data_IF_867057258444
#
_entry.id   IF_867057258444
#
_cell.length_a   1.000
_cell.length_b   1.000
_cell.length_c   1.000
_cell.angle_alpha   90.00
_cell.angle_beta   90.00
_cell.angle_gamma   90.00
#
_symmetry.space_group_name_H-M   'P 1'
#
loop_
_entity.id
_entity.type
_entity.pdbx_description
1 polymer ?
#
# COMPACT_ATOMS: atom_id res chain seq x y z
N UNK A 1 4.90 -6.82 20.59
CA UNK A 1 6.33 -7.12 20.71
C UNK A 1 6.72 -7.71 19.50
N UNK A 2 7.85 -7.43 18.54
CA UNK A 2 8.39 -7.78 17.60
C UNK A 2 9.81 -8.57 17.41
N UNK A 3 9.85 -9.33 16.40
CA UNK A 3 11.57 -9.38 15.96
C UNK A 3 12.33 -9.08 15.83
N UNK A 4 13.58 -8.22 16.22
CA UNK A 4 14.12 -7.40 15.27
C UNK A 4 14.98 -7.90 14.20
N UNK A 5 15.05 -7.33 13.11
CA UNK A 5 14.74 -7.70 11.69
C UNK A 5 15.98 -6.76 10.97
N UNK A 6 16.85 -7.01 10.05
CA UNK A 6 17.56 -5.81 8.77
C UNK A 6 16.47 -6.19 7.61
N UNK A 7 15.82 -4.74 7.89
CA UNK A 7 14.37 -4.53 7.25
C UNK A 7 15.36 -4.38 5.40
N UNK A 8 15.01 -5.13 4.32
CA UNK A 8 14.88 -5.42 2.90
C UNK A 8 14.32 -3.93 2.27
N UNK A 9 15.36 -3.14 1.67
CA UNK A 9 15.08 -1.69 1.10
C UNK A 9 14.15 -1.74 0.09
N UNK A 10 13.03 -2.36 0.20
CA UNK A 10 11.83 -2.42 -0.78
C UNK A 10 10.38 -2.53 -0.02
N UNK A 11 9.72 -1.49 -0.52
CA UNK A 11 7.96 -1.73 -0.29
C UNK A 11 7.64 -2.63 -1.58
N UNK A 12 6.88 -3.71 -0.50
CA UNK A 12 6.33 -4.67 -1.52
C UNK A 12 4.75 -4.70 -1.56
N UNK A 13 4.52 -3.89 -2.57
CA UNK A 13 3.09 -3.31 -2.83
C UNK A 13 2.13 -4.34 -3.86
N UNK A 14 1.31 -4.51 -3.39
CA UNK A 14 -0.15 -5.54 -4.59
C UNK A 14 -0.82 -4.31 -4.61
N UNK A 15 -1.57 -4.50 -6.01
CA UNK A 15 -2.50 -3.64 -6.54
C UNK A 15 -3.49 -4.77 -6.81
N UNK A 16 -4.76 -4.56 -6.83
CA UNK A 16 -6.01 -5.55 -7.68
C UNK A 16 -6.82 -4.76 -8.01
N UNK A 17 -6.85 -3.37 -8.01
CA UNK A 17 -7.29 -2.18 -7.90
C UNK A 17 -6.44 -0.82 -9.00
N UNK A 18 -7.14 -0.35 -9.59
CA UNK A 18 -6.13 0.65 -10.22
C UNK A 18 -6.03 2.12 -9.57
N UNK A 19 -5.78 2.96 -9.02
CA UNK A 19 -6.00 3.95 -7.91
C UNK A 19 -4.28 4.69 -8.05
N UNK A 20 -4.40 5.90 -7.43
CA UNK A 20 -3.19 6.76 -6.41
C UNK A 20 -2.03 6.00 -7.95
N UNK A 21 -0.67 6.08 -7.25
CA UNK A 21 0.31 6.29 -8.09
C UNK A 21 -0.05 5.21 -9.71
N UNK A 22 0.01 3.93 -8.99
CA UNK A 22 -0.57 3.20 -10.58
C UNK A 22 -1.45 3.61 -11.52
N UNK A 23 -2.63 4.05 -11.11
CA UNK A 23 -3.35 5.05 -12.33
C UNK A 23 -2.19 5.95 -12.72
N UNK A 24 -1.58 6.91 -12.21
CA UNK A 24 -0.59 8.15 -12.73
C UNK A 24 0.36 7.52 -13.63
N UNK A 25 0.59 6.15 -13.64
CA UNK A 25 1.97 5.51 -13.88
C UNK A 25 1.05 4.88 -15.58
N UNK A 26 0.14 4.05 -15.33
CA UNK A 26 -0.96 3.77 -16.52
C UNK A 26 -1.49 4.92 -17.47
N UNK A 27 -1.70 6.06 -16.79
CA UNK A 27 -2.22 6.91 -17.63
C UNK A 27 -1.13 7.68 -18.42
N UNK A 28 0.18 7.56 -17.99
CA UNK A 28 1.28 8.25 -18.76
C UNK A 28 1.87 7.27 -19.47
N UNK A 29 1.77 5.65 -19.34
CA UNK A 29 2.17 4.97 -20.26
C UNK A 29 1.80 3.62 -20.54
N UNK A 30 0.35 3.12 -20.09
CA UNK A 30 -0.16 1.72 -20.18
C UNK A 30 0.20 0.78 -19.20
N UNK A 31 1.31 0.64 -18.07
CA UNK A 31 1.87 0.22 -17.45
C UNK A 31 2.17 0.48 -15.87
N UNK A 32 2.64 -0.19 -14.91
CA UNK A 32 2.29 0.17 -13.87
C UNK A 32 3.66 -1.17 -13.04
N UNK A 33 5.05 0.05 -12.51
CA UNK A 33 5.94 -0.46 -12.43
C UNK A 33 6.69 -1.56 -13.30
N UNK A 34 6.65 -1.50 -15.14
CA UNK A 34 6.88 -2.17 -16.04
C UNK A 34 6.20 -3.35 -16.47
N UNK A 35 4.76 -3.23 -15.67
CA UNK A 35 3.59 -4.50 -16.20
C UNK A 35 2.96 -3.78 -17.15
N UNK A 36 2.42 -4.12 -18.06
CA UNK A 36 1.82 -3.82 -19.06
C UNK A 36 0.23 -4.22 -19.18
N UNK A 37 -0.85 -3.41 -18.41
CA UNK A 37 -1.94 -3.62 -18.62
C UNK A 37 -2.76 -3.64 -19.88
N UNK A 38 -3.94 -4.00 -20.08
CA UNK A 38 -5.26 -3.76 -20.66
C UNK A 38 -5.61 -2.67 -21.20
N UNK A 39 -5.86 -1.84 -22.32
CA UNK A 39 -6.50 -0.31 -22.50
C UNK A 39 -7.74 -0.15 -22.15
N UNK A 40 -7.74 0.99 -21.58
CA UNK A 40 -9.00 1.47 -22.02
C UNK A 40 -9.70 1.17 -20.09
N UNK A 41 -8.44 0.98 -19.31
CA UNK A 41 -8.81 0.92 -17.70
C UNK A 41 -9.14 2.38 -17.36
N UNK A 42 -9.82 2.59 -16.51
CA UNK A 42 -10.37 3.71 -15.65
C UNK A 42 -9.97 3.93 -14.40
N UNK A 43 -10.07 4.70 -14.09
CA UNK A 43 -9.69 5.34 -12.04
C UNK A 43 -10.90 4.17 -11.10
N UNK A 44 -9.88 3.35 -10.51
CA UNK A 44 -10.76 2.37 -9.52
C UNK A 44 -10.68 1.06 -10.51
N UNK A 45 -10.81 0.72 -11.86
CA UNK A 45 -11.09 -0.25 -11.89
C UNK A 45 -10.47 -1.71 -11.56
N UNK A 46 -10.68 -2.67 -11.26
CA UNK A 46 -10.01 -3.80 -11.17
C UNK A 46 -9.44 -4.64 -11.72
N UNK A 47 -8.32 -4.85 -11.69
CA UNK A 47 -7.21 -5.39 -12.33
C UNK A 47 -7.73 -6.84 -13.26
N UNK A 48 -7.43 -7.41 -13.83
CA UNK A 48 -7.26 -8.68 -14.51
C UNK A 48 -6.85 -9.64 -13.39
N UNK A 49 -5.81 -9.67 -12.71
CA UNK A 49 -4.75 -10.08 -11.80
C UNK A 49 -4.38 -9.16 -11.13
N UNK A 50 -4.35 -9.64 -9.38
CA UNK A 50 -3.33 -8.34 -8.75
C UNK A 50 -1.74 -8.63 -8.85
N UNK A 51 -1.17 -7.48 -9.08
CA UNK A 51 -0.17 -7.03 -9.76
C UNK A 51 0.90 -6.81 -8.64
N UNK A 52 2.37 -6.72 -8.69
CA UNK A 52 3.43 -6.74 -7.52
C UNK A 52 4.10 -5.29 -8.03
N UNK A 53 4.14 -4.18 -7.40
CA UNK A 53 4.26 -3.14 -8.37
C UNK A 53 5.65 -2.33 -7.04
N UNK A 54 6.71 -3.03 -6.57
CA UNK A 54 7.70 -2.41 -6.13
C UNK A 54 8.01 -1.04 -5.88
N UNK A 55 8.41 -0.33 -4.98
CA UNK A 55 8.65 1.09 -4.36
C UNK A 55 10.18 1.05 -3.81
N UNK A 56 10.70 1.93 -4.06
CA UNK A 56 12.40 2.06 -3.35
C UNK A 56 11.40 2.82 -1.58
N UNK A 57 12.59 2.17 -0.80
CA UNK A 57 12.28 2.73 0.45
C UNK A 57 13.67 3.87 0.73
N UNK A 58 12.96 5.70 0.69
CA UNK A 58 13.65 6.16 0.74
C UNK A 58 14.19 6.35 2.07
N UNK A 59 15.35 6.94 2.45
CA UNK A 59 15.80 7.38 3.83
C UNK A 59 15.09 8.94 4.20
N UNK A 60 15.05 9.93 2.75
CA UNK A 60 14.92 11.06 2.61
C UNK A 60 14.13 11.08 1.31
N UNK A 61 13.04 12.05 1.01
CA UNK A 61 12.12 12.27 -0.08
C UNK A 61 10.61 11.56 -0.04
N UNK A 62 10.09 10.94 -1.30
CA UNK A 62 8.97 9.80 -1.61
C UNK A 62 9.65 9.04 -2.22
N UNK A 63 9.34 7.87 -1.41
CA UNK A 63 8.98 6.53 -1.72
C UNK A 63 8.48 6.64 -3.72
N UNK A 64 9.59 5.48 -4.29
CA UNK A 64 9.52 6.22 -6.32
C UNK A 64 8.88 4.44 -6.02
N UNK A 65 8.46 4.01 -6.98
CA UNK A 65 7.30 3.15 -8.15
C UNK A 65 8.98 2.58 -8.93
N UNK A 66 9.25 1.79 -8.60
CA UNK A 66 10.06 1.10 -9.15
C UNK A 66 9.96 -0.25 -10.47
N UNK A 67 10.63 -0.86 -10.92
CA UNK A 67 10.91 -1.86 -11.84
C UNK A 67 10.97 -3.18 -11.08
N UNK A 68 10.76 -4.38 -11.05
CA UNK A 68 10.69 -5.55 -10.31
C UNK A 68 12.54 -5.88 -10.96
N UNK A 69 13.32 -5.64 -11.55
CA UNK A 69 14.81 -5.67 -11.84
C UNK A 69 15.39 -4.86 -11.07
N UNK A 70 15.12 -3.63 -11.12
CA UNK A 70 15.37 -2.19 -10.36
C UNK A 70 15.54 -2.90 -8.71
N UNK A 71 14.32 -3.13 -8.10
CA UNK A 71 14.09 -3.47 -6.03
C UNK A 71 14.65 -5.30 -6.45
N UNK A 72 14.78 -5.96 -7.37
CA UNK A 72 16.19 -7.11 -7.52
C UNK A 72 17.56 -6.58 -7.10
N UNK A 73 17.66 -5.40 -8.11
CA UNK A 73 18.94 -5.01 -7.47
C UNK A 73 19.16 -4.00 -6.05
N UNK A 74 18.48 -3.48 -5.87
CA UNK A 74 18.05 -2.49 -4.16
C UNK A 74 18.39 -3.86 -3.12
N UNK A 75 17.53 -5.05 -3.11
CA UNK A 75 17.52 -6.05 -2.34
C UNK A 75 19.35 -6.97 -2.64
N UNK A 76 20.27 -6.57 -3.68
CA UNK A 76 21.41 -7.79 -4.19
C UNK A 76 21.54 -8.37 -2.71
N UNK A 77 22.57 -7.61 -1.55
CA UNK A 77 22.86 -7.64 -0.35
C UNK A 77 22.07 -8.91 0.93
N UNK A 78 20.90 -8.77 0.29
CA UNK A 78 19.66 -9.62 1.21
C UNK A 78 19.55 -10.89 0.06
N UNK A 79 19.89 -11.29 -1.16
CA UNK A 79 19.55 -12.66 -1.49
C UNK A 79 19.30 -12.23 -3.55
N UNK A 80 18.79 -10.93 -3.64
CA UNK A 80 18.53 -9.97 -5.03
C UNK A 80 17.21 -10.92 -5.69
N UNK A 81 17.17 -10.97 -6.82
CA UNK A 81 16.05 -11.69 -7.77
C UNK A 81 15.67 -12.71 -7.07
N UNK A 82 16.10 -13.55 -6.90
CA UNK A 82 15.48 -14.78 -5.85
C UNK A 82 14.93 -14.63 -4.87
N UNK A 83 15.60 -13.55 -3.96
CA UNK A 83 14.69 -13.27 -3.00
C UNK A 83 13.22 -12.15 -3.00
N UNK A 84 13.24 -11.69 -4.31
CA UNK A 84 12.53 -10.87 -4.51
C UNK A 84 11.43 -11.62 -5.33
N UNK A 85 11.58 -12.63 -6.35
CA UNK A 85 10.76 -13.77 -6.19
C UNK A 85 9.25 -14.46 -5.54
N UNK A 86 10.28 -14.45 -4.24
CA UNK A 86 9.69 -14.83 -2.94
C UNK A 86 8.82 -14.16 -2.37
N UNK A 87 9.21 -13.23 -2.17
CA UNK A 87 8.33 -11.79 -1.47
C UNK A 87 7.60 -11.16 -2.52
N UNK A 88 7.43 -11.42 -4.16
CA UNK A 88 6.08 -11.19 -4.88
C UNK A 88 5.61 -12.21 -5.05
N UNK A 89 6.19 -13.65 -4.63
CA UNK A 89 4.74 -14.83 -4.66
C UNK A 89 4.10 -14.57 -2.85
N UNK A 90 4.95 -14.19 -1.91
CA UNK A 90 4.13 -14.06 -0.65
C UNK A 90 3.38 -13.23 -0.29
N UNK A 91 3.61 -11.40 -1.41
CA UNK A 91 3.14 -10.75 -0.45
C UNK A 91 1.63 -10.63 -1.56
N UNK A 92 1.80 -11.48 -3.00
CA UNK A 92 0.40 -11.81 -4.03
C UNK A 92 -0.41 -12.53 -3.07
N UNK A 93 0.10 -13.72 -2.23
CA UNK A 93 -0.74 -14.87 -1.67
C UNK A 93 -1.37 -14.53 -0.61
N UNK A 94 -0.74 -13.35 0.37
CA UNK A 94 -1.73 -12.18 1.18
C UNK A 94 -2.43 -11.82 1.28
N UNK A 95 -2.39 -10.88 0.24
CA UNK A 95 -3.18 -9.82 -1.11
C UNK A 95 -4.19 -10.75 -1.24
N UNK A 96 -3.98 -11.84 -1.89
CA UNK A 96 -5.63 -12.64 -2.36
C UNK A 96 -6.76 -12.99 -0.94
N UNK A 97 -5.53 -13.43 -0.20
CA UNK A 97 -6.23 -14.43 1.01
C UNK A 97 -7.40 -12.99 1.71
N UNK A 98 -6.18 -11.94 1.96
CA UNK A 98 -6.91 -10.78 2.34
C UNK A 98 -8.07 -10.06 1.54
N UNK A 99 -8.17 -9.73 0.64
CA UNK A 99 -8.84 -9.16 -0.36
C UNK A 99 -9.85 -10.09 -0.74
N UNK A 100 -10.00 -11.54 -0.39
CA UNK A 100 -11.20 -12.34 -0.58
C UNK A 100 -11.60 -12.45 0.71
N UNK A 101 -11.04 -12.29 1.94
CA UNK A 101 -11.62 -12.00 3.28
C UNK A 101 -11.93 -10.82 3.62
N UNK A 102 -11.87 -9.45 3.02
CA UNK A 102 -12.10 -8.23 3.09
C UNK A 102 -13.21 -8.12 2.87
N UNK A 103 -13.59 -9.19 1.66
CA UNK A 103 -15.08 -8.84 0.36
C UNK A 103 -16.18 -9.38 1.11
N UNK A 104 -15.57 -10.46 1.94
CA UNK A 104 -16.94 -11.39 2.35
C UNK A 104 -17.81 -10.43 3.34
N UNK A 105 -16.43 -9.14 3.71
CA UNK A 105 -17.17 -8.56 4.90
C UNK A 105 -17.64 -7.52 4.84
N UNK A 106 -18.04 -7.29 2.90
CA UNK A 106 -18.30 -5.74 2.69
C UNK A 106 -17.08 -4.49 2.57
N UNK A 107 -16.12 -5.19 2.53
CA UNK A 107 -14.70 -4.27 2.17
C UNK A 107 -13.98 -4.32 0.60
N UNK A 108 -13.90 -3.54 -0.10
CA UNK A 108 -12.85 -4.12 -0.89
C UNK A 108 -11.28 -3.67 -0.42
N UNK A 109 -10.16 -4.55 -0.88
CA UNK A 109 -9.29 -3.90 -0.33
C UNK A 109 -8.14 -3.80 -1.36
N UNK A 110 -8.27 -2.58 -2.03
CA UNK A 110 -7.48 -2.43 -3.58
C UNK A 110 -6.43 -2.02 -3.81
N UNK A 111 -5.45 -1.96 -2.63
CA UNK A 111 -4.19 -2.12 -2.47
C UNK A 111 -3.42 -2.21 -0.84
N UNK A 112 -2.65 -3.00 -0.52
CA UNK A 112 -2.12 -3.15 0.45
C UNK A 112 -0.08 -2.80 0.17
N UNK A 113 0.45 -2.76 0.88
CA UNK A 113 1.72 -2.24 1.25
C UNK A 113 2.55 -3.43 1.85
N UNK A 114 3.04 -3.82 2.29
CA UNK A 114 4.04 -4.86 2.73
C UNK A 114 5.72 -4.83 3.43
N UNK A 115 6.14 -4.87 4.36
CA UNK A 115 7.54 -4.92 4.60
C UNK A 115 8.38 -6.19 4.98
N UNK A 116 9.15 -6.31 4.77
CA UNK A 116 10.11 -7.56 4.88
C UNK A 116 11.57 -7.50 5.66
N UNK A 117 11.59 -8.25 6.94
CA UNK A 117 13.21 -8.21 6.92
C UNK A 117 13.49 -9.79 7.09
N UNK A 118 15.26 -9.53 7.17
CA UNK A 118 16.06 -10.94 7.69
C UNK A 118 15.83 -11.13 9.07
N UNK A 119 15.55 -11.91 9.57
CA UNK A 119 15.27 -11.78 11.59
C UNK A 119 17.31 -11.95 11.98
N UNK A 120 17.35 -11.00 12.97
CA UNK A 120 18.59 -11.12 13.80
C UNK A 120 18.70 -12.20 15.39
N UNK A 121 19.87 -12.54 15.15
CA UNK A 121 20.45 -12.85 16.35
C UNK A 121 20.41 -11.96 17.56
N UNK A 122 20.81 -12.49 18.90
CA UNK A 122 20.89 -11.79 20.13
C UNK A 122 22.17 -10.87 19.55
N UNK A 123 23.58 -11.11 18.67
CA UNK A 123 24.53 -10.79 18.74
C UNK A 123 24.22 -9.30 17.44
N UNK A 124 23.06 -9.92 16.43
CA UNK A 124 22.39 -8.59 16.01
C UNK A 124 23.12 -9.44 14.29
N UNK A 125 23.28 -10.41 14.17
CA UNK A 125 23.25 -11.11 12.64
C UNK A 125 22.54 -11.76 12.49
N UNK A 126 22.38 -11.89 10.77
CA UNK A 126 21.57 -12.34 10.17
C UNK A 126 21.42 -14.36 10.93
N UNK A 127 20.12 -14.28 11.23
CA UNK A 127 19.97 -15.93 11.82
C UNK A 127 19.03 -16.61 11.14
N UNK A 128 18.17 -15.99 10.14
CA UNK A 128 17.90 -16.87 8.89
C UNK A 128 17.77 -15.97 7.52
N UNK A 129 17.55 -16.25 6.49
CA UNK A 129 17.67 -16.02 5.01
C UNK A 129 16.39 -16.21 4.73
N UNK A 130 15.20 -16.61 5.49
CA UNK A 130 13.59 -16.90 5.37
C UNK A 130 13.84 -14.96 5.96
N UNK A 131 12.64 -14.33 4.72
CA UNK A 131 12.27 -13.12 5.29
C UNK A 131 10.95 -13.29 5.78
N UNK A 132 10.87 -12.81 6.97
CA UNK A 132 9.45 -12.23 7.93
C UNK A 132 8.88 -11.08 7.32
N UNK A 133 7.32 -11.09 7.70
CA UNK A 133 6.60 -9.82 7.46
C UNK A 133 7.24 -9.03 8.64
N UNK A 134 7.11 -7.66 8.52
CA UNK A 134 7.80 -7.12 9.87
C UNK A 134 6.85 -5.77 9.36
N UNK A 135 6.75 -4.32 9.67
CA UNK A 135 5.64 -3.13 10.09
C UNK A 135 4.57 -3.84 10.36
N UNK A 136 3.49 -2.52 10.55
CA UNK A 136 1.94 -3.10 10.18
C UNK A 136 1.35 -3.86 8.64
N UNK A 137 0.75 -4.27 8.80
CA UNK A 137 -0.09 -4.78 7.66
C UNK A 137 -1.72 -4.73 7.62
N UNK A 138 -2.21 -4.81 6.17
CA UNK A 138 -3.77 -4.99 6.16
C UNK A 138 -3.86 -3.90 7.14
N UNK A 139 -3.06 -3.08 7.37
CA UNK A 139 -4.14 -1.62 8.28
C UNK A 139 -4.43 -0.70 7.46
N UNK A 140 -5.19 0.58 7.66
CA UNK A 140 -6.00 1.51 7.36
C UNK A 140 -5.14 2.52 6.71
N UNK A 141 -3.66 2.06 6.79
CA UNK A 141 -2.44 3.02 7.24
C UNK A 141 -1.61 2.43 5.83
N UNK A 142 -1.31 1.66 5.74
CA UNK A 142 -1.30 0.88 4.79
C UNK A 142 -1.43 0.08 3.46
N UNK A 143 -2.93 0.14 3.65
CA UNK A 143 -3.60 -0.30 2.57
C UNK A 143 -5.30 0.58 2.71
N UNK A 144 -5.16 0.47 1.07
CA UNK A 144 -6.58 1.30 0.64
C UNK A 144 -7.77 0.59 0.70
N UNK A 145 -8.66 0.74 1.21
CA UNK A 145 -10.31 0.37 1.93
C UNK A 145 -11.51 1.02 1.82
N UNK A 146 -11.80 0.29 0.47
CA UNK A 146 -13.21 0.67 0.39
C UNK A 146 -14.66 -0.01 0.38
N UNK A 147 -15.82 0.57 0.93
CA UNK A 147 -17.04 -0.14 1.09
C UNK A 147 -17.35 -0.87 -0.53
N UNK A 148 -17.85 -1.53 -0.29
CA UNK A 148 -18.11 -2.43 -1.32
C UNK A 148 -19.23 -2.11 -1.96
N UNK A 149 -20.26 -1.77 -1.14
CA UNK A 149 -22.07 -1.34 -1.62
C UNK A 149 -21.97 0.35 -2.39
N UNK A 150 -20.65 0.71 -2.46
CA UNK A 150 -20.66 2.04 -2.86
C UNK A 150 -19.74 1.66 -3.81
N UNK A 151 -19.06 0.91 -4.43
CA UNK A 151 -18.07 0.59 -5.61
C UNK A 151 -18.64 0.80 -6.94
N UNK A 152 -17.67 2.00 -7.19
CA UNK A 152 -18.22 2.03 -8.94
C UNK A 152 -16.81 2.43 -9.46
N UNK A 153 -16.39 1.75 -11.05
CA UNK A 153 -15.56 2.41 -11.24
C UNK A 153 -15.28 3.74 -12.31
N UNK A 154 -14.63 4.33 -12.85
CA UNK A 154 -14.58 5.37 -13.16
C UNK A 154 -14.69 6.61 -12.16
N UNK A 155 -14.42 6.55 -11.39
CA UNK A 155 -14.71 7.61 -10.28
C UNK A 155 -13.23 7.19 -9.06
N UNK A 156 -13.19 8.35 -8.17
CA UNK A 156 -12.80 8.17 -6.71
C UNK A 156 -13.88 7.47 -5.77
N UNK A 157 -13.44 6.71 -5.21
CA UNK A 157 -13.87 5.94 -4.05
C UNK A 157 -13.79 6.41 -3.07
N UNK A 158 -15.17 6.32 -2.16
CA UNK A 158 -15.19 6.50 -0.45
C UNK A 158 -14.33 5.56 0.30
N UNK A 159 -13.69 5.87 0.69
CA UNK A 159 -12.66 5.72 1.71
C UNK A 159 -12.61 5.28 3.21
N UNK A 160 -12.07 4.08 3.93
CA UNK A 160 -12.40 4.00 5.38
C UNK A 160 -11.13 4.10 5.70
N UNK A 161 -9.53 4.62 5.00
CA UNK A 161 -8.34 4.58 5.22
C UNK A 161 -8.26 6.74 5.73
N UNK A 162 -7.10 6.43 5.34
CA UNK A 162 -6.14 8.16 5.46
C UNK A 162 -6.55 8.72 4.44
N UNK A 163 -7.02 8.58 2.88
CA UNK A 163 -8.19 9.10 2.23
C UNK A 163 -9.09 10.01 2.45
N UNK A 164 -9.87 10.38 3.53
CA UNK A 164 -10.53 11.33 4.27
C UNK A 164 -9.71 12.49 4.13
N UNK A 165 -8.57 11.84 5.31
CA UNK A 165 -7.60 12.80 5.61
C UNK A 165 -7.27 13.84 4.36
N UNK A 166 -6.83 12.83 3.83
CA UNK A 166 -5.26 13.14 2.63
C UNK A 166 -6.32 14.64 1.70
N UNK A 167 -7.67 14.15 1.41
CA UNK A 167 -8.91 14.63 0.28
C UNK A 167 -8.75 16.20 1.22
N UNK A 168 -8.96 16.68 2.24
CA UNK A 168 -9.50 17.35 3.19
C UNK A 168 -7.81 17.86 3.18
N UNK A 169 -6.49 17.85 3.27
CA UNK A 169 -5.38 18.60 3.04
C UNK A 169 -5.40 19.01 1.53
N UNK A 170 -5.54 18.10 1.04
CA UNK A 170 -5.55 18.72 -0.77
C UNK A 170 -6.93 19.88 -1.25
N UNK A 171 -7.58 19.88 -0.19
CA UNK A 171 -8.80 21.23 0.25
C UNK A 171 -8.30 22.40 0.69
N UNK A 172 -7.71 22.31 1.56
CA UNK A 172 -6.75 22.85 1.69
C UNK A 172 -5.59 24.05 1.00
N UNK A 173 -4.65 22.61 0.53
CA UNK A 173 -3.68 23.27 -0.43
C UNK A 173 -4.39 23.93 -1.73
N UNK A 174 -5.80 23.61 -2.29
CA UNK A 174 -6.26 24.04 -3.47
C UNK A 174 -6.74 25.26 -2.66
N UNK A 175 -7.11 25.58 -1.87
CA UNK A 175 -7.66 26.98 -0.98
C UNK A 175 -6.77 27.96 -0.83
N UNK A 176 -5.69 27.89 -1.25
CA UNK A 176 -4.02 28.32 -0.47
C UNK A 176 -4.08 28.91 0.98
N UNK A 177 -4.66 27.44 1.63
CA UNK A 177 -4.51 27.63 3.27
C UNK A 177 -3.34 26.93 3.42
N UNK A 178 -2.85 25.80 2.24
CA UNK A 178 -1.37 25.37 3.10
C UNK A 178 -0.56 25.21 1.51
N UNK A 179 0.41 25.21 1.40
CA UNK A 179 1.33 24.82 -0.12
C UNK A 179 2.32 23.48 0.39
N UNK A 180 1.98 23.03 1.34
CA UNK A 180 2.47 21.81 1.74
C UNK A 180 4.00 21.05 2.24
N UNK A 181 3.69 22.09 2.52
CA UNK A 181 5.31 22.65 3.82
C UNK A 181 5.36 22.45 4.80
N UNK A 182 6.26 22.11 5.77
CA UNK A 182 6.17 21.53 7.16
C UNK A 182 6.07 22.82 8.13
N UNK A 183 5.36 22.69 9.09
CA UNK A 183 4.73 22.21 9.45
C UNK A 183 3.16 22.02 8.96
N UNK A 184 2.50 20.89 8.57
CA UNK A 184 1.12 20.94 8.86
C UNK A 184 0.58 21.52 9.17
N UNK A 185 -0.89 21.98 8.96
CA UNK A 185 -2.06 22.89 9.69
C UNK A 185 -2.77 21.99 10.44
N UNK A 186 -2.68 22.91 11.38
CA UNK A 186 -3.77 22.08 12.83
C UNK A 186 -5.65 21.19 11.81
N UNK A 187 -5.81 19.99 12.19
CA UNK A 187 -6.55 19.54 11.61
C UNK A 187 -7.93 19.41 13.04
N UNK A 188 -9.26 20.63 12.01
CA UNK A 188 -10.35 20.29 12.83
C UNK A 188 -10.80 18.90 13.75
N UNK A 189 -11.43 19.07 14.81
CA UNK A 189 -12.33 17.92 15.78
C UNK A 189 -12.98 17.34 14.43
N UNK A 190 -13.91 17.37 13.57
CA UNK A 190 -14.18 17.13 12.82
C UNK A 190 -13.97 16.41 12.19
N UNK A 191 -12.87 16.20 11.90
CA UNK A 191 -12.06 15.72 10.62
C UNK A 191 -11.15 14.18 11.06
N UNK A 192 -10.54 14.56 12.44
CA UNK A 192 -9.96 13.99 13.52
C UNK A 192 -11.19 12.92 13.43
N UNK A 193 -12.09 13.29 14.34
CA UNK A 193 -13.04 12.49 14.56
C UNK A 193 -13.75 11.68 13.32
N UNK A 194 -14.20 12.39 12.52
CA UNK A 194 -14.06 11.42 10.90
C UNK A 194 -13.20 10.57 10.21
N UNK A 195 -11.66 10.56 10.87
CA UNK A 195 -10.80 9.77 10.73
C UNK A 195 -11.27 8.27 11.63
N UNK A 196 -11.08 9.03 12.79
CA UNK A 196 -11.35 7.57 14.00
C UNK A 196 -12.70 6.58 13.99
N UNK A 197 -13.85 7.51 12.93
CA UNK A 197 -14.63 6.33 12.98
C UNK A 197 -14.45 5.75 11.90
N UNK A 198 -13.97 6.24 10.53
CA UNK A 198 -13.69 5.39 9.28
C UNK A 198 -13.10 3.97 9.44
N UNK A 199 -11.57 4.38 11.04
CA UNK A 199 -10.98 3.25 10.99
C UNK A 199 -11.63 2.14 12.18
N UNK A 200 -12.28 3.06 12.54
CA UNK A 200 -13.04 1.89 13.80
C UNK A 200 -14.26 0.89 12.96
N UNK A 201 -14.82 1.67 12.08
CA UNK A 201 -15.75 1.16 11.23
C UNK A 201 -14.86 -0.23 10.19
N UNK A 202 -13.96 0.27 9.82
CA UNK A 202 -13.23 -0.75 9.34
C UNK A 202 -12.63 -1.71 9.87
N UNK A 203 -11.86 -1.28 11.28
CA UNK A 203 -11.95 -2.54 12.09
C UNK A 203 -13.12 -3.92 12.45
N UNK A 204 -14.21 -3.17 13.11
CA UNK A 204 -15.13 -3.60 13.60
C UNK A 204 -15.69 -4.20 12.71
N UNK A 205 -16.30 -4.65 10.90
CA UNK A 205 -16.38 -5.13 9.60
C UNK A 205 -15.52 -6.13 9.59
N UNK A 206 -13.93 -6.08 9.87
CA UNK A 206 -13.13 -7.24 9.24
C UNK A 206 -12.88 -8.00 10.82
N UNK A 207 -12.98 -7.54 11.80
CA UNK A 207 -12.77 -8.58 13.25
C UNK A 207 -14.04 -8.59 14.05
N UNK A 208 -14.92 -8.05 14.06
CA UNK A 208 -16.40 -7.81 14.73
C UNK A 208 -16.54 -7.86 15.79
N UNK A 209 -15.85 -6.93 16.67
CA UNK A 209 -15.49 -6.41 17.72
C UNK A 209 -16.85 -5.07 17.99
#
# INVERSE_FOLDING_TARGET
IGRLCKVIPVECIVRGYLEGSGLKDYNATGSVCGVKLPEGLTQCDKLPEPIFTPATKAESGHDENIGFDEAARHAEAFGGRTLMERLRERSLNIYEAASAYALDHGIILADTKFEFGLPLNEQGEIASHDPILIDEALTPDSSRFWPADDYKPGRAQKSFDKQYLREYLEILSKSGKWDKTPPGPSLPAEVVLGTHERYQKARDMLVGH
#
